data_IF_178311053804
#
_entry.id   IF_178311053804
#
_cell.length_a   1.000
_cell.length_b   1.000
_cell.length_c   1.000
_cell.angle_alpha   90.00
_cell.angle_beta   90.00
_cell.angle_gamma   90.00
#
_symmetry.space_group_name_H-M   'P 1'
#
loop_
_entity.id
_entity.type
_entity.pdbx_description
1 polymer ?
#
# COMPACT_ATOMS: atom_id res chain seq x y z
N UNK A 1 -4.72 4.85 20.57
CA UNK A 1 -4.06 5.54 19.23
C UNK A 1 -5.31 5.43 18.25
N UNK A 2 -5.86 6.25 17.54
CA UNK A 2 -7.05 5.61 16.57
C UNK A 2 -6.22 4.33 15.32
N UNK A 3 -6.71 3.49 15.06
CA UNK A 3 -6.37 2.11 14.42
C UNK A 3 -6.03 2.85 12.79
N UNK A 4 -4.58 2.02 12.40
CA UNK A 4 -4.16 2.52 11.30
C UNK A 4 -4.34 1.12 10.38
N UNK A 5 -5.07 1.06 9.43
CA UNK A 5 -5.12 0.19 8.06
C UNK A 5 -4.07 0.58 6.88
N UNK A 6 -3.08 -0.31 6.79
CA UNK A 6 -1.85 0.02 6.06
C UNK A 6 -2.34 -0.98 4.80
N UNK A 7 -3.11 -0.44 3.59
CA UNK A 7 -2.64 -1.37 2.56
C UNK A 7 -1.42 -1.21 2.20
N UNK A 8 -1.20 -2.66 1.05
CA UNK A 8 0.51 -2.86 0.57
C UNK A 8 0.27 -3.18 -0.76
N UNK A 9 0.18 -2.75 -1.73
CA UNK A 9 0.20 -2.66 -3.21
C UNK A 9 0.90 -2.81 -3.95
N UNK A 10 1.28 -3.51 -5.01
CA UNK A 10 2.40 -3.32 -6.26
C UNK A 10 1.64 -3.49 -7.61
N UNK A 11 2.33 -2.79 -8.42
CA UNK A 11 2.18 -2.45 -9.63
C UNK A 11 1.82 -3.96 -10.52
N UNK A 12 2.92 -5.13 -10.00
CA UNK A 12 3.65 -6.32 -10.58
C UNK A 12 3.58 -7.24 -9.73
N UNK A 13 2.76 -8.80 -9.80
CA UNK A 13 3.35 -9.45 -8.82
C UNK A 13 5.20 -9.91 -9.19
N UNK A 14 5.54 -10.52 -8.26
CA UNK A 14 6.87 -10.85 -8.25
C UNK A 14 7.35 -9.86 -7.57
N UNK A 15 7.21 -8.67 -7.03
CA UNK A 15 7.98 -8.00 -6.31
C UNK A 15 8.21 -8.14 -5.07
N UNK A 16 7.72 -9.36 -4.17
CA UNK A 16 8.02 -9.62 -3.07
C UNK A 16 7.15 -8.89 -1.89
N UNK A 17 5.51 -8.63 -2.45
CA UNK A 17 4.38 -7.95 -1.56
C UNK A 17 4.33 -8.86 -0.21
N UNK A 18 3.55 -9.82 -0.63
CA UNK A 18 3.18 -10.64 0.59
C UNK A 18 4.63 -11.09 1.55
N UNK A 19 5.75 -11.47 1.44
CA UNK A 19 7.03 -11.67 2.09
C UNK A 19 6.94 -9.68 2.53
N UNK A 20 7.23 -8.98 2.39
CA UNK A 20 7.03 -7.59 2.92
C UNK A 20 6.20 -7.38 3.67
N UNK A 21 4.70 -7.04 3.17
CA UNK A 21 3.60 -6.97 4.27
C UNK A 21 3.45 -8.20 5.84
N UNK A 22 4.13 -9.60 5.39
CA UNK A 22 4.33 -10.41 6.51
C UNK A 22 5.56 -9.78 7.65
N UNK A 23 6.78 -9.66 6.88
CA UNK A 23 7.61 -9.05 8.22
C UNK A 23 7.25 -7.68 8.24
N UNK A 24 6.64 -6.74 7.76
CA UNK A 24 6.44 -5.38 7.86
C UNK A 24 5.20 -5.34 9.12
N UNK A 25 4.08 -6.25 8.95
CA UNK A 25 3.01 -6.93 9.70
C UNK A 25 4.01 -7.09 11.31
N UNK A 26 4.24 -8.18 11.16
CA UNK A 26 5.80 -8.67 12.40
C UNK A 26 6.51 -7.44 12.96
N UNK A 27 6.90 -6.83 11.98
CA UNK A 27 8.04 -5.52 12.74
C UNK A 27 7.03 -4.61 13.54
N UNK A 28 5.80 -4.52 13.34
CA UNK A 28 4.97 -3.39 13.74
C UNK A 28 4.06 -3.95 14.74
N UNK A 29 4.35 -5.38 15.07
CA UNK A 29 3.32 -5.94 16.24
C UNK A 29 4.41 -5.71 17.46
N UNK A 30 5.39 -5.27 17.29
CA UNK A 30 6.71 -5.39 18.60
C UNK A 30 6.49 -3.54 19.20
N UNK A 31 5.49 -2.91 18.45
CA UNK A 31 4.89 -1.54 18.90
C UNK A 31 3.27 -1.88 19.30
N UNK A 32 2.71 -2.47 18.72
CA UNK A 32 1.03 -2.19 19.38
C UNK A 32 0.56 -3.73 18.67
N UNK A 33 -0.79 -4.20 18.65
CA UNK A 33 -1.41 -4.88 18.55
C UNK A 33 -2.00 -5.08 16.94
N UNK A 34 -1.14 -6.08 16.07
CA UNK A 34 -1.05 -6.05 14.72
C UNK A 34 -2.06 -7.42 13.83
N UNK A 35 -2.53 -7.27 13.16
CA UNK A 35 -3.29 -7.97 12.53
C UNK A 35 -3.31 -7.56 10.86
N UNK A 36 -2.07 -9.01 9.94
CA UNK A 36 -1.74 -8.76 8.73
C UNK A 36 -3.52 -9.48 8.17
N UNK A 37 -4.18 -9.13 6.99
CA UNK A 37 -5.14 -9.52 6.41
C UNK A 37 -4.39 -9.76 4.71
N UNK A 38 -4.81 -11.18 4.34
CA UNK A 38 -4.02 -11.75 2.89
C UNK A 38 -5.54 -11.54 2.08
N UNK A 39 -5.29 -10.44 1.16
CA UNK A 39 -6.38 -10.46 0.17
C UNK A 39 -5.82 -10.65 -1.25
N UNK A 40 -4.73 -11.38 -1.79
CA UNK A 40 -4.09 -11.81 -2.75
C UNK A 40 -4.17 -12.96 -2.64
N UNK A 41 -5.79 -14.12 -3.05
CA UNK A 41 -6.20 -14.93 -2.84
C UNK A 41 -6.07 -15.36 -4.06
N UNK A 42 -5.08 -15.36 -5.61
CA UNK A 42 -5.07 -15.50 -6.41
C UNK A 42 -3.73 -16.68 -7.04
N UNK A 43 -2.43 -15.35 -6.49
CA UNK A 43 -1.64 -16.35 -6.67
C UNK A 43 -0.11 -16.09 -5.49
N UNK A 44 -0.09 -15.32 -4.55
CA UNK A 44 0.91 -15.63 -3.57
C UNK A 44 -0.04 -15.21 -2.22
N UNK A 45 0.20 -16.53 -0.81
CA UNK A 45 -0.59 -16.61 0.39
C UNK A 45 0.45 -16.44 1.47
N UNK A 46 -0.06 -15.83 2.20
CA UNK A 46 0.63 -15.53 3.62
C UNK A 46 1.05 -16.82 4.15
N UNK A 47 -0.32 -18.17 4.23
CA UNK A 47 0.34 -19.82 3.90
C UNK A 47 1.57 -20.02 3.38
N UNK A 48 1.78 -19.71 2.25
CA UNK A 48 2.86 -19.87 1.83
C UNK A 48 4.44 -19.65 2.81
N UNK A 49 4.21 -18.27 3.15
CA UNK A 49 5.44 -17.46 3.98
C UNK A 49 5.48 -17.70 5.90
N UNK A 50 4.23 -17.91 5.40
CA UNK A 50 4.22 -18.53 7.13
C UNK A 50 3.01 -19.74 7.63
N UNK A 51 4.07 -20.80 7.97
CA UNK A 51 3.40 -22.27 8.01
C UNK A 51 3.34 -22.54 9.10
N UNK A 52 2.05 -21.59 9.87
CA UNK A 52 0.86 -21.49 10.61
C UNK A 52 -0.05 -22.33 10.59
N UNK A 53 -0.28 -23.37 10.97
CA UNK A 53 -1.92 -24.24 10.85
C UNK A 53 -3.01 -23.01 10.77
N UNK A 54 -3.68 -22.51 9.89
CA UNK A 54 -4.97 -21.77 10.23
C UNK A 54 -6.25 -22.61 10.55
N UNK A 55 -7.01 -22.89 11.25
CA UNK A 55 -8.26 -22.92 11.74
C UNK A 55 -9.56 -22.32 10.64
N UNK A 56 -9.69 -20.96 10.75
CA UNK A 56 -10.33 -20.62 10.14
C UNK A 56 -9.62 -19.07 9.03
N UNK A 57 -10.10 -19.35 7.75
CA UNK A 57 -9.75 -18.17 6.91
C UNK A 57 -10.50 -17.26 6.09
N UNK A 58 -10.38 -16.65 5.34
CA UNK A 58 -11.22 -15.54 4.42
C UNK A 58 -13.03 -16.80 3.87
N UNK A 59 -12.74 -17.65 3.65
CA UNK A 59 -13.37 -18.82 3.16
C UNK A 59 -14.72 -19.23 4.21
N UNK A 60 -14.27 -19.37 5.54
CA UNK A 60 -14.76 -18.92 6.77
C UNK A 60 -15.95 -17.95 6.76
N UNK A 61 -15.48 -16.41 6.75
CA UNK A 61 -15.96 -15.29 6.84
C UNK A 61 -16.94 -15.00 5.61
N UNK A 62 -16.57 -15.29 4.57
CA UNK A 62 -17.39 -15.24 3.28
C UNK A 62 -18.68 -16.30 2.96
N UNK A 63 -18.52 -17.46 3.31
CA UNK A 63 -18.87 -18.90 3.06
C UNK A 63 -20.07 -18.95 4.26
N UNK A 64 -19.58 -18.99 5.63
CA UNK A 64 -19.62 -19.23 6.96
C UNK A 64 -20.47 -18.22 7.52
N UNK A 65 -19.93 -17.21 7.41
CA UNK A 65 -20.71 -15.32 7.86
C UNK A 65 -19.94 -15.75 9.47
N UNK A 66 -18.82 -16.19 9.66
CA UNK A 66 -17.71 -16.28 10.37
C UNK A 66 -17.17 -14.64 10.77
N UNK A 67 -17.29 -14.04 11.85
CA UNK A 67 -16.88 -12.54 12.27
C UNK A 67 -15.12 -12.61 11.89
N UNK A 68 -15.04 -11.77 11.12
CA UNK A 68 -13.25 -11.74 10.61
C UNK A 68 -12.22 -11.58 12.05
N UNK A 69 -12.89 -11.37 13.12
CA UNK A 69 -11.94 -11.46 14.02
C UNK A 69 -11.66 -12.59 14.69
N UNK A 70 -12.72 -13.86 14.37
CA UNK A 70 -12.96 -14.81 14.45
C UNK A 70 -11.77 -15.71 13.16
N UNK A 71 -11.63 -15.58 12.74
CA UNK A 71 -10.73 -15.70 11.32
C UNK A 71 -9.27 -15.23 11.88
N UNK A 72 -8.79 -14.66 12.74
CA UNK A 72 -7.01 -14.12 13.46
C UNK A 72 -7.03 -15.26 13.80
N UNK A 73 -5.94 -15.57 13.38
CA UNK A 73 -4.52 -16.84 13.53
C UNK A 73 -3.33 -16.52 14.22
N UNK A 74 -3.09 -16.73 15.24
CA UNK A 74 -1.97 -16.82 16.08
C UNK A 74 -0.83 -17.55 16.07
N UNK A 75 0.67 -17.07 16.09
CA UNK A 75 1.70 -17.46 16.09
C UNK A 75 1.76 -18.43 17.39
N UNK A 76 2.06 -20.12 17.24
CA UNK A 76 1.92 -20.49 18.27
C UNK A 76 3.85 -20.65 19.23
N UNK A 77 3.90 -21.29 20.02
CA UNK A 77 5.21 -21.32 20.25
C UNK A 77 6.09 -21.50 19.81
N UNK A 78 6.32 -23.09 18.78
CA UNK A 78 7.01 -23.20 17.89
C UNK A 78 8.01 -21.65 16.96
N UNK A 79 6.76 -20.95 16.53
CA UNK A 79 6.79 -19.90 15.76
C UNK A 79 7.35 -18.77 16.51
N UNK A 80 6.83 -18.32 17.93
CA UNK A 80 7.27 -17.28 19.02
C UNK A 80 7.64 -17.44 20.16
N UNK A 81 9.11 -18.03 20.05
CA UNK A 81 9.17 -18.44 21.56
C UNK A 81 10.09 -17.77 22.61
N UNK A 82 10.16 -16.37 22.15
CA UNK A 82 10.70 -15.30 22.56
C UNK A 82 9.11 -14.43 23.36
N UNK A 83 7.81 -14.70 22.19
CA UNK A 83 6.91 -13.58 23.17
C UNK A 83 6.91 -12.35 22.42
N UNK A 84 7.70 -12.20 21.50
CA UNK A 84 8.13 -10.92 21.14
C UNK A 84 7.36 -10.24 19.95
N UNK A 85 6.67 -12.06 19.74
CA UNK A 85 6.00 -11.49 18.73
C UNK A 85 4.17 -11.71 18.93
N UNK A 86 4.13 -12.08 20.27
CA UNK A 86 2.70 -12.30 20.91
C UNK A 86 1.36 -11.41 20.19
N UNK A 87 1.65 -10.48 20.06
CA UNK A 87 0.59 -9.05 19.58
C UNK A 87 0.00 -9.21 17.88
N UNK A 88 0.89 -10.08 17.61
CA UNK A 88 0.77 -10.63 16.12
C UNK A 88 -0.72 -11.68 15.76
N UNK A 89 -1.09 -11.21 14.90
CA UNK A 89 -1.83 -12.24 13.87
C UNK A 89 -2.36 -12.44 12.51
N UNK A 90 -3.21 -13.05 11.97
CA UNK A 90 -2.76 -13.13 10.69
C UNK A 90 -4.72 -13.36 10.38
N UNK A 91 -5.19 -13.15 9.42
CA UNK A 91 -6.07 -13.72 8.62
C UNK A 91 -5.70 -14.15 7.35
N UNK A 92 -5.84 -15.42 7.06
CA UNK A 92 -4.97 -15.90 5.63
C UNK A 92 -6.19 -15.86 4.73
N UNK A 93 -6.22 -16.02 3.12
CA UNK A 93 -6.66 -16.41 2.22
C UNK A 93 -6.82 -17.89 2.50
N UNK A 94 -8.17 -18.36 1.36
CA UNK A 94 -9.03 -19.54 1.28
C UNK A 94 -7.65 -20.55 1.14
N UNK A 95 -7.83 -21.65 1.66
CA UNK A 95 -6.85 -22.96 1.29
C UNK A 95 -7.07 -22.82 -0.39
N UNK A 96 -7.88 -23.40 -0.69
CA UNK A 96 -8.00 -23.31 -2.62
C UNK A 96 -8.42 -22.21 -3.04
N UNK A 97 -8.38 -22.10 -4.32
CA UNK A 97 -8.87 -21.11 -5.26
C UNK A 97 -10.45 -21.27 -4.68
N UNK A 98 -11.33 -19.63 -4.98
CA UNK A 98 -12.13 -19.24 -4.70
C UNK A 98 -12.23 -18.08 -6.09
N UNK A 99 -12.87 -18.35 -7.01
CA UNK A 99 -13.20 -17.68 -7.94
C UNK A 99 -13.84 -16.03 -7.33
N UNK A 100 -14.90 -16.11 -6.77
CA UNK A 100 -15.66 -15.10 -6.49
C UNK A 100 -15.01 -14.45 -5.05
N UNK A 101 -14.02 -14.73 -4.23
CA UNK A 101 -12.83 -13.90 -3.76
C UNK A 101 -11.78 -13.82 -4.52
N UNK A 102 -11.26 -13.86 -5.49
CA UNK A 102 -10.44 -13.94 -6.54
C UNK A 102 -11.15 -12.37 -7.31
N UNK A 103 -12.32 -12.35 -7.37
CA UNK A 103 -12.79 -11.26 -8.12
C UNK A 103 -14.89 -11.37 -7.19
N UNK A 104 -14.22 -10.44 -5.80
CA UNK A 104 -15.18 -9.82 -5.03
C UNK A 104 -16.61 -9.11 -5.61
N UNK A 105 -17.67 -9.77 -5.47
CA UNK A 105 -18.65 -8.38 -5.62
C UNK A 105 -18.82 -6.86 -4.40
N UNK A 106 -19.35 -6.27 -4.84
CA UNK A 106 -19.80 -5.22 -4.03
C UNK A 106 -20.02 -5.21 -3.34
N UNK A 107 -21.32 -6.04 -2.22
CA UNK A 107 -21.51 -6.25 -1.09
C UNK A 107 -20.28 -7.52 -0.39
N UNK A 108 -19.46 -8.23 -1.06
CA UNK A 108 -18.42 -8.91 0.05
C UNK A 108 -17.63 -7.16 0.33
N UNK A 109 -17.16 -6.52 -0.41
CA UNK A 109 -15.79 -5.76 -0.19
C UNK A 109 -16.46 -4.58 0.80
N UNK A 110 -17.91 -4.00 0.72
CA UNK A 110 -18.52 -3.29 2.27
C UNK A 110 -18.55 -4.28 3.18
N UNK A 111 -18.92 -5.44 3.02
CA UNK A 111 -18.61 -6.81 4.62
C UNK A 111 -17.44 -6.51 4.95
N UNK A 112 -16.11 -6.69 4.13
CA UNK A 112 -15.11 -6.68 4.33
C UNK A 112 -14.40 -5.46 5.14
N UNK A 113 -14.54 -4.51 4.12
CA UNK A 113 -14.17 -3.01 4.46
C UNK A 113 -15.13 -2.66 6.59
N UNK A 114 -16.12 -2.85 6.21
CA UNK A 114 -16.30 -2.76 7.93
C UNK A 114 -15.91 -3.78 8.44
N UNK A 115 -15.59 -5.19 8.48
CA UNK A 115 -15.01 -5.72 9.32
C UNK A 115 -13.69 -5.36 9.74
N UNK A 116 -12.99 -4.93 8.74
CA UNK A 116 -11.57 -4.62 9.24
C UNK A 116 -11.54 -3.50 9.63
N UNK A 117 -12.66 -2.77 9.91
CA UNK A 117 -12.57 -1.39 10.59
C UNK A 117 -13.07 -2.34 12.40
N UNK A 118 -13.64 -3.14 12.66
CA UNK A 118 -14.03 -3.43 13.58
C UNK A 118 -12.79 -4.71 14.51
N UNK A 119 -11.47 -5.11 13.43
CA UNK A 119 -10.77 -5.63 14.32
C UNK A 119 -9.97 -5.59 15.63
N UNK A 120 -9.95 -6.24 16.55
CA UNK A 120 -9.20 -6.16 17.61
C UNK A 120 -7.72 -5.78 17.68
N UNK A 121 -7.17 -4.57 16.63
CA UNK A 121 -6.02 -3.99 16.32
C UNK A 121 -5.81 -2.51 16.21
N UNK A 122 -4.51 -2.12 16.57
CA UNK A 122 -3.67 -0.87 16.58
C UNK A 122 -3.31 -0.46 15.64
N UNK A 123 -2.82 -1.73 14.83
CA UNK A 123 -2.45 -1.79 13.44
C UNK A 123 -2.68 -3.19 12.69
N UNK A 124 -3.58 -2.60 11.03
CA UNK A 124 -4.34 -3.42 10.43
C UNK A 124 -3.69 -3.68 9.13
N UNK A 125 -2.50 -4.44 8.58
CA UNK A 125 -2.07 -4.45 7.46
C UNK A 125 -2.68 -5.24 6.18
N UNK A 126 -2.75 -4.80 5.04
CA UNK A 126 -3.52 -5.24 3.95
C UNK A 126 -2.78 -5.65 3.08
N UNK A 127 -2.60 -7.19 2.93
CA UNK A 127 -1.74 -7.53 1.26
C UNK A 127 -2.71 -7.80 0.35
N UNK A 128 -2.87 -6.44 -0.20
CA UNK A 128 -3.92 -6.46 -1.63
C UNK A 128 -3.10 -7.56 -2.99
N UNK A 129 -3.58 -7.74 -3.97
CA UNK A 129 -3.24 -8.53 -5.00
C UNK A 129 -2.44 -7.38 -5.74
N UNK A 130 -1.52 -7.98 -6.71
CA UNK A 130 -0.70 -7.21 -7.46
C UNK A 130 -1.51 -6.31 -8.74
N UNK A 131 -1.63 -5.11 -9.13
CA UNK A 131 -1.80 -4.70 -10.36
C UNK A 131 -3.15 -3.73 -9.71
N UNK A 132 -3.95 -3.18 -10.92
CA UNK A 132 -5.22 -2.01 -10.36
C UNK A 132 -6.25 -2.84 -10.48
N UNK A 133 -6.67 -3.48 -9.84
CA UNK A 133 -7.19 -4.47 -8.97
C UNK A 133 -8.71 -3.40 -8.46
N UNK A 134 -9.50 -3.59 -9.05
CA UNK A 134 -11.25 -3.21 -7.87
C UNK A 134 -10.64 -3.08 -6.39
N UNK A 135 -10.17 -3.90 -6.09
CA UNK A 135 -10.16 -4.22 -4.42
C UNK A 135 -8.88 -2.98 -4.40
N UNK A 136 -8.20 -3.08 -5.01
CA UNK A 136 -7.10 -2.33 -4.42
C UNK A 136 -7.56 -0.71 -4.16
N UNK A 137 -8.44 -0.41 -5.17
CA UNK A 137 -9.41 0.95 -5.10
C UNK A 137 -10.42 0.88 -4.15
N UNK A 138 -10.90 0.29 -3.77
CA UNK A 138 -11.90 0.26 -2.89
C UNK A 138 -11.13 0.44 -1.44
N UNK A 139 -10.03 -0.25 -0.14
CA UNK A 139 -10.04 -0.27 0.31
C UNK A 139 -8.97 1.49 0.43
N UNK A 140 -8.30 1.92 -0.19
CA UNK A 140 -7.49 3.40 -0.29
C UNK A 140 -8.91 4.55 0.32
N UNK A 141 -9.71 4.82 0.03
CA UNK A 141 -10.37 5.70 0.32
C UNK A 141 -10.82 5.80 2.07
N UNK A 142 -10.44 4.52 2.33
CA UNK A 142 -10.26 4.46 3.90
C UNK A 142 -8.67 4.55 4.88
N UNK A 143 -7.85 4.72 4.16
CA UNK A 143 -6.53 4.49 4.23
C UNK A 143 -5.60 5.77 3.96
N UNK A 144 -5.12 6.82 4.64
CA UNK A 144 -4.48 8.27 4.26
C UNK A 144 -2.98 7.50 4.19
N UNK A 145 -2.36 6.20 4.46
CA UNK A 145 -1.51 5.48 4.27
C UNK A 145 -1.45 4.41 3.71
N UNK A 146 -1.56 4.25 2.34
CA UNK A 146 -0.77 3.00 1.59
C UNK A 146 0.51 3.03 1.61
N UNK A 147 1.57 1.58 1.62
CA UNK A 147 2.47 1.55 1.05
C UNK A 147 2.78 0.48 -0.37
N UNK A 148 3.19 1.36 -1.31
CA UNK A 148 3.43 1.04 -2.37
C UNK A 148 5.21 0.13 -2.56
N UNK A 149 5.05 -1.01 -2.97
CA UNK A 149 6.11 -1.62 -3.20
C UNK A 149 6.22 -1.88 -5.22
N UNK A 150 7.62 -1.54 -5.01
CA UNK A 150 8.08 -1.71 -6.26
C UNK A 150 9.50 -2.27 -6.51
N UNK A 151 9.89 -2.68 -7.26
CA UNK A 151 11.87 -3.19 -6.89
C UNK A 151 12.45 -2.48 -8.36
N UNK A 152 13.60 -1.88 -8.34
CA UNK A 152 14.43 -1.65 -9.49
C UNK A 152 14.79 -2.28 -10.76
N UNK A 153 14.67 -3.70 -10.06
CA UNK A 153 14.72 -4.87 -11.09
C UNK A 153 14.12 -5.01 -12.31
N UNK A 154 12.86 -4.12 -12.07
CA UNK A 154 11.89 -4.21 -13.40
C UNK A 154 11.63 -3.17 -13.11
N UNK A 155 11.36 -2.64 -14.52
CA UNK A 155 11.09 -1.43 -14.97
C UNK A 155 9.59 -1.08 -14.96
N UNK A 156 9.10 -2.29 -15.47
CA UNK A 156 7.03 -2.60 -15.90
C UNK A 156 6.80 -2.23 -14.27
N UNK A 157 7.31 -2.84 -13.15
CA UNK A 157 6.85 -2.40 -12.24
C UNK A 157 6.75 -1.26 -11.75
N UNK A 158 8.18 -0.87 -11.74
CA UNK A 158 8.30 1.03 -11.68
C UNK A 158 6.77 1.24 -12.57
N UNK A 159 6.41 1.18 -13.64
CA UNK A 159 5.84 2.06 -14.46
C UNK A 159 4.11 1.60 -13.83
N UNK A 160 4.19 0.38 -13.48
CA UNK A 160 2.37 -0.34 -13.01
C UNK A 160 2.12 0.43 -11.92
N UNK A 161 3.42 0.86 -10.95
CA UNK A 161 3.48 1.41 -9.77
C UNK A 161 2.56 2.59 -9.81
N UNK A 162 3.41 3.79 -10.86
CA UNK A 162 2.95 5.13 -10.73
C UNK A 162 1.27 5.00 -11.47
N UNK A 163 0.98 4.00 -12.48
CA UNK A 163 -0.21 4.08 -12.59
C UNK A 163 -1.20 3.91 -12.07
N UNK A 164 -0.67 2.82 -10.21
CA UNK A 164 -1.55 2.94 -9.37
C UNK A 164 -1.82 4.11 -8.58
N UNK A 165 -0.58 4.62 -8.37
CA UNK A 165 -0.51 5.84 -7.67
C UNK A 165 -1.84 7.18 -8.56
N UNK A 166 -1.65 6.84 -10.15
CA UNK A 166 -2.57 7.70 -11.30
C UNK A 166 -4.71 7.18 -10.86
N UNK A 167 -4.50 6.00 -10.77
CA UNK A 167 -5.73 5.37 -10.63
C UNK A 167 -6.41 5.55 -8.99
N UNK A 168 -5.51 5.80 -8.20
CA UNK A 168 -6.07 6.18 -6.46
C UNK A 168 -6.20 7.54 -6.56
N UNK A 169 -5.27 8.77 -7.14
CA UNK A 169 -5.79 9.49 -6.81
C UNK A 169 -6.94 10.28 -7.30
N UNK A 170 -7.28 9.41 -8.50
CA UNK A 170 -8.38 9.97 -9.65
C UNK A 170 -9.17 9.64 -8.98
N UNK A 171 -9.87 8.00 -8.45
CA UNK A 171 -10.80 7.79 -7.56
C UNK A 171 -11.26 8.44 -6.10
N UNK A 172 -10.51 9.00 -5.53
CA UNK A 172 -10.10 9.66 -4.45
C UNK A 172 -11.01 11.17 -5.07
N UNK A 173 -10.17 11.70 -6.15
CA UNK A 173 -11.18 12.71 -6.24
C UNK A 173 -12.54 12.54 -6.86
N UNK A 174 -12.76 11.50 -7.28
CA UNK A 174 -14.25 10.90 -7.84
C UNK A 174 -15.38 10.37 -6.32
N UNK A 175 -14.26 10.24 -5.57
CA UNK A 175 -15.08 10.01 -4.51
C UNK A 175 -15.65 11.28 -3.54
N UNK A 176 -14.57 12.26 -3.32
CA UNK A 176 -14.71 13.75 -2.74
C UNK A 176 -15.40 14.33 -3.21
N UNK A 177 -15.84 14.61 -4.94
CA UNK A 177 -16.72 15.16 -5.17
C UNK A 177 -18.21 14.51 -5.66
N UNK A 178 -17.89 13.64 -5.39
CA UNK A 178 -19.49 12.92 -5.72
C UNK A 178 -20.65 13.85 -5.46
N UNK A 179 -21.56 13.28 -6.02
CA UNK A 179 -22.97 14.24 -5.51
C UNK A 179 -23.16 13.88 -3.86
N UNK A 180 -23.33 12.73 -3.44
CA UNK A 180 -23.42 12.30 -2.00
C UNK A 180 -22.24 12.89 -0.67
N UNK A 181 -21.48 13.18 -1.24
CA UNK A 181 -20.19 13.64 -0.70
C UNK A 181 -20.54 14.94 0.41
N UNK A 182 -20.30 15.27 2.09
CA UNK A 182 -20.40 16.41 2.31
C UNK A 182 -20.10 17.61 1.58
N UNK A 183 -19.04 17.49 1.19
CA UNK A 183 -18.38 18.83 -0.11
C UNK A 183 -19.57 19.24 -0.90
N UNK A 184 -20.12 18.49 -1.65
CA UNK A 184 -21.25 18.50 -2.61
C UNK A 184 -21.94 19.79 -1.93
N UNK A 185 -22.08 19.88 -0.64
CA UNK A 185 -23.40 20.63 0.07
C UNK A 185 -22.73 21.99 0.54
N UNK A 186 -21.66 21.94 -0.04
CA UNK A 186 -21.00 23.37 0.44
C UNK A 186 -21.69 24.71 -0.60
N UNK A 187 -21.58 25.91 -0.82
CA UNK A 187 -22.14 26.87 -1.01
C UNK A 187 -21.02 26.59 -2.37
N UNK A 188 -21.34 27.06 -3.70
CA UNK A 188 -20.56 26.77 -4.62
C UNK A 188 -20.00 25.72 -5.46
N UNK A 189 -20.67 24.26 -4.51
CA UNK A 189 -19.54 23.52 -5.10
C UNK A 189 -21.09 22.28 -6.10
N UNK A 190 -22.34 22.95 -5.73
CA UNK A 190 -22.95 21.91 -6.99
C UNK A 190 -23.39 21.79 -8.22
N UNK A 191 -22.20 22.65 -9.43
CA UNK A 191 -22.26 22.67 -10.31
C UNK A 191 -21.03 22.02 -10.36
N UNK A 192 -20.06 22.33 -9.49
CA UNK A 192 -18.67 21.73 -9.59
C UNK A 192 -18.38 19.70 -9.36
N UNK A 193 -19.82 19.10 -9.82
CA UNK A 193 -19.69 17.66 -9.61
C UNK A 193 -19.12 17.22 -11.44
N UNK A 194 -20.15 17.89 -12.12
CA UNK A 194 -19.86 17.45 -13.86
C UNK A 194 -18.21 17.92 -14.46
N UNK A 195 -18.05 19.56 -13.67
CA UNK A 195 -16.64 19.91 -14.13
C UNK A 195 -15.46 18.81 -13.41
N UNK A 196 -15.57 18.37 -12.60
CA UNK A 196 -14.88 17.55 -11.77
C UNK A 196 -14.96 16.32 -12.65
N UNK A 197 -15.82 15.60 -12.87
CA UNK A 197 -15.84 14.47 -13.86
C UNK A 197 -15.54 14.67 -15.10
N UNK A 198 -15.51 15.50 -16.49
CA UNK A 198 -14.95 16.01 -17.38
C UNK A 198 -13.55 16.44 -17.25
N UNK A 199 -13.08 16.98 -16.39
CA UNK A 199 -11.62 16.83 -15.97
C UNK A 199 -10.83 15.38 -15.78
N UNK A 200 -11.27 14.77 -14.59
CA UNK A 200 -10.92 13.65 -14.78
C UNK A 200 -10.73 12.57 -15.96
N UNK A 201 -12.16 13.12 -16.59
CA UNK A 201 -11.91 12.08 -17.97
C UNK A 201 -11.40 12.36 -18.96
N UNK A 202 -10.70 14.03 -19.20
CA UNK A 202 -9.80 13.98 -19.61
C UNK A 202 -8.72 14.13 -19.85
N UNK A 203 -8.28 13.90 -18.17
CA UNK A 203 -6.58 13.89 -17.75
C UNK A 203 -6.30 12.50 -17.69
N UNK A 204 -7.45 11.14 -18.04
CA UNK A 204 -7.33 10.14 -18.37
C UNK A 204 -6.97 9.67 -19.72
N UNK A 205 -7.81 10.52 -20.18
CA UNK A 205 -7.61 10.34 -22.11
C UNK A 205 -6.18 10.44 -22.43
N UNK A 206 -5.26 9.19 -22.30
CA UNK A 206 -3.57 9.46 -23.23
C UNK A 206 -3.95 9.66 -24.48
N UNK A 207 -4.88 9.73 -25.21
CA UNK A 207 -4.23 9.94 -26.91
C UNK A 207 -4.94 11.77 -26.43
N UNK A 208 -5.22 12.01 -26.13
CA UNK A 208 -5.42 13.61 -25.73
C UNK A 208 -4.12 14.46 -25.54
N UNK A 209 -3.32 14.81 -26.60
CA UNK A 209 -1.71 15.10 -25.67
C UNK A 209 -2.19 16.80 -25.78
N UNK A 210 -3.49 17.34 -25.73
CA UNK A 210 -3.56 18.81 -24.93
C UNK A 210 -3.65 18.56 -23.70
N UNK A 211 -4.32 17.63 -22.80
CA UNK A 211 -3.91 17.63 -21.39
C UNK A 211 -2.80 16.89 -20.89
N UNK A 212 -1.92 16.99 -20.85
CA UNK A 212 -0.74 16.30 -20.27
C UNK A 212 -1.00 15.71 -18.71
N UNK A 213 -1.49 16.48 -17.84
CA UNK A 213 -1.69 16.01 -16.45
C UNK A 213 -2.80 16.64 -15.52
N UNK A 214 -2.94 16.62 -14.25
CA UNK A 214 -3.72 17.54 -13.31
C UNK A 214 -3.71 18.68 -13.63
N UNK A 215 -1.77 19.29 -13.07
CA UNK A 215 -1.58 20.53 -13.61
C UNK A 215 -1.89 21.57 -14.17
N UNK A 216 -1.73 20.89 -16.05
CA UNK A 216 -2.61 21.60 -16.62
C UNK A 216 -3.84 22.04 -16.49
N UNK A 217 -4.76 20.79 -16.34
CA UNK A 217 -6.27 21.22 -16.62
C UNK A 217 -6.60 22.13 -15.45
N UNK A 218 -6.15 22.05 -14.17
CA UNK A 218 -5.90 23.53 -12.97
C UNK A 218 -6.15 24.44 -13.46
N UNK A 219 -4.58 24.50 -14.16
CA UNK A 219 -4.24 26.08 -14.77
C UNK A 219 -5.49 26.21 -15.38
N UNK A 220 -5.83 25.72 -17.06
CA UNK A 220 -6.65 25.92 -18.05
C UNK A 220 -8.02 26.66 -17.48
N UNK A 221 -8.21 25.74 -16.48
CA UNK A 221 -9.75 26.18 -15.39
C UNK A 221 -9.34 27.37 -14.81
N UNK A 222 -8.60 27.94 -14.12
CA UNK A 222 -7.84 28.56 -13.30
C UNK A 222 -8.09 29.80 -14.46
N UNK A 223 -7.52 29.68 -15.40
CA UNK A 223 -7.40 31.24 -16.86
C UNK A 223 -8.68 31.24 -17.18
N UNK A 224 -9.29 30.55 -17.17
CA UNK A 224 -10.77 30.59 -17.41
C UNK A 224 -12.19 31.09 -16.76
N UNK A 225 -12.40 30.29 -15.51
CA UNK A 225 -13.25 30.53 -14.68
C UNK A 225 -12.86 31.44 -13.26
N UNK A 226 -11.65 31.96 -12.89
CA UNK A 226 -10.69 32.57 -12.02
C UNK A 226 -10.64 31.40 -10.57
N UNK A 227 -9.89 32.20 -9.58
CA UNK A 227 -9.99 31.50 -8.44
C UNK A 227 -11.42 31.17 -7.55
N UNK A 228 -11.90 29.68 -8.15
CA UNK A 228 -12.87 28.93 -7.79
C UNK A 228 -12.68 28.08 -6.23
N UNK A 229 -13.53 28.06 -5.22
CA UNK A 229 -13.56 26.98 -4.00
C UNK A 229 -13.43 25.88 -4.59
N UNK A 230 -13.45 25.45 -5.21
CA UNK A 230 -13.82 24.00 -6.20
C UNK A 230 -11.92 23.60 -6.36
N UNK A 231 -11.81 24.56 -7.33
CA UNK A 231 -10.05 24.01 -7.68
C UNK A 231 -9.21 24.71 -6.44
N UNK A 232 -9.63 25.60 -5.57
CA UNK A 232 -8.90 25.26 -4.12
C UNK A 232 -9.10 23.94 -3.41
N UNK A 233 -10.11 23.11 -3.50
CA UNK A 233 -10.51 22.33 -2.76
C UNK A 233 -9.49 20.67 -3.50
N UNK A 234 -9.59 20.68 -5.19
CA UNK A 234 -8.94 20.23 -5.68
C UNK A 234 -7.34 20.18 -5.69
N UNK A 235 -7.30 20.76 -5.86
CA UNK A 235 -5.23 21.40 -5.47
C UNK A 235 -5.37 20.87 -4.43
N UNK A 236 -6.12 20.61 -2.99
CA UNK A 236 -5.78 20.25 -1.88
C UNK A 236 -5.51 19.06 -1.67
N UNK A 237 -6.40 18.53 -1.85
CA UNK A 237 -6.62 17.01 -2.29
C UNK A 237 -5.27 16.22 -2.86
N UNK A 238 -5.04 16.78 -4.35
CA UNK A 238 -4.11 16.71 -4.63
C UNK A 238 -2.74 16.49 -3.64
N UNK A 239 -2.26 17.84 -3.33
CA UNK A 239 -1.13 18.18 -2.19
C UNK A 239 -1.49 17.29 -0.94
N UNK A 240 -2.34 16.80 -0.81
CA UNK A 240 -2.40 16.49 0.56
C UNK A 240 -2.20 14.58 0.49
N UNK A 241 -2.43 14.16 -1.17
CA UNK A 241 -2.70 12.91 -1.67
C UNK A 241 -0.92 12.41 -1.40
N UNK A 242 -0.86 11.32 -0.11
CA UNK A 242 -0.01 10.56 0.46
C UNK A 242 0.43 9.60 -0.13
N UNK A 243 1.82 9.74 -0.73
CA UNK A 243 2.53 8.35 -1.48
C UNK A 243 3.98 7.56 -0.93
N UNK A 244 3.15 6.99 0.00
CA UNK A 244 4.84 6.17 0.34
C UNK A 244 4.46 5.00 -0.30
N UNK A 245 6.03 4.69 -0.39
CA UNK A 245 6.88 3.79 -1.31
C UNK A 245 8.01 2.94 -0.74
N UNK A 246 8.13 1.91 -0.87
CA UNK A 246 9.28 0.70 -0.52
C UNK A 246 9.80 0.22 -1.30
N UNK A 247 11.42 0.37 -2.03
CA UNK A 247 12.00 -0.16 -3.09
C UNK A 247 12.06 -1.29 -2.37
N UNK A 248 11.91 -3.08 -2.89
CA UNK A 248 11.96 -4.33 -2.64
C UNK A 248 13.24 -4.71 -3.46
N UNK A 249 14.29 -5.81 -2.92
CA UNK A 249 14.91 -6.07 -3.72
C UNK A 249 15.85 -5.28 -4.46
N UNK A 250 15.88 -4.32 -3.36
CA UNK A 250 17.19 -3.17 -3.74
C UNK A 250 18.96 -3.94 -3.73
N UNK A 251 19.63 -3.16 -4.26
CA UNK A 251 21.11 -3.76 -4.64
C UNK A 251 21.95 -2.89 -4.33
N UNK A 252 21.93 -1.40 -4.93
CA UNK A 252 22.44 -0.53 -5.22
C UNK A 252 21.52 0.70 -5.29
N UNK A 253 22.48 2.09 -4.55
CA UNK A 253 21.79 3.14 -4.55
C UNK A 253 21.79 4.15 -6.00
N UNK A 254 22.81 3.96 -6.70
CA UNK A 254 22.99 4.85 -7.88
C UNK A 254 21.74 4.34 -9.06
N UNK A 255 22.25 2.84 -9.12
CA UNK A 255 20.98 2.26 -10.09
C UNK A 255 20.15 1.85 -10.52
N UNK A 256 19.64 1.68 -8.78
CA UNK A 256 18.02 2.29 -8.59
C UNK A 256 17.50 3.14 -7.97
N UNK A 257 18.11 4.33 -7.81
CA UNK A 257 18.08 5.69 -8.04
C UNK A 257 17.20 6.10 -9.61
N UNK A 258 18.15 5.66 -10.63
CA UNK A 258 17.85 5.62 -11.95
C UNK A 258 16.90 4.69 -12.92
N UNK A 259 16.93 3.63 -12.55
CA UNK A 259 16.24 2.63 -13.13
C UNK A 259 15.25 2.82 -12.38
N UNK A 260 14.66 3.14 -11.08
CA UNK A 260 13.37 2.86 -10.12
C UNK A 260 12.98 4.09 -9.61
N UNK A 261 13.71 4.66 -9.21
CA UNK A 261 13.32 6.32 -8.52
C UNK A 261 12.70 7.42 -9.45
N UNK A 262 14.19 7.75 -10.39
CA UNK A 262 13.73 8.73 -11.31
C UNK A 262 12.71 8.49 -12.56
N UNK A 263 12.10 7.03 -12.79
CA UNK A 263 11.73 6.83 -13.47
C UNK A 263 9.67 7.11 -13.18
N UNK A 264 10.06 6.54 -12.08
CA UNK A 264 8.26 6.66 -10.77
C UNK A 264 8.02 7.88 -10.99
N UNK A 265 9.16 9.41 -10.34
CA UNK A 265 9.19 10.19 -9.98
C UNK A 265 8.45 11.32 -11.61
N UNK A 266 9.31 10.69 -12.37
CA UNK A 266 9.41 11.86 -13.92
C UNK A 266 7.57 10.78 -14.44
N UNK A 267 7.78 9.85 -14.33
CA UNK A 267 6.14 9.46 -14.67
C UNK A 267 4.79 10.17 -13.89
N UNK A 268 4.99 9.69 -12.88
CA UNK A 268 3.60 10.83 -11.83
C UNK A 268 3.57 12.41 -12.44
N UNK A 269 4.85 12.82 -12.47
CA UNK A 269 4.75 14.22 -12.68
C UNK A 269 4.68 14.97 -13.76
N UNK A 270 4.89 13.80 -14.88
CA UNK A 270 4.64 14.19 -16.40
C UNK A 270 3.17 13.85 -16.30
N UNK A 271 2.25 13.00 -15.93
CA UNK A 271 0.87 12.00 -16.41
C UNK A 271 -0.19 12.15 -15.15
N UNK A 272 0.90 13.25 -14.30
CA UNK A 272 -0.80 12.78 -12.72
C UNK A 272 -0.28 13.95 -12.41
N UNK A 273 0.82 14.84 -11.21
CA UNK A 273 0.66 16.36 -10.81
C UNK A 273 2.28 15.95 -9.95
N UNK A 274 2.69 17.08 -9.98
CA UNK A 274 3.94 17.54 -9.62
C UNK A 274 3.54 18.31 -8.44
N UNK A 275 2.35 18.05 -7.76
CA UNK A 275 1.97 18.71 -6.19
C UNK A 275 1.90 17.47 -5.40
N UNK A 276 2.05 16.36 -6.32
CA UNK A 276 2.01 15.05 -5.23
C UNK A 276 2.92 14.77 -3.96
N UNK A 277 2.46 14.23 -3.06
CA UNK A 277 3.79 14.27 -1.52
C UNK A 277 3.96 12.44 -2.10
N UNK A 278 5.35 12.20 -2.11
CA UNK A 278 6.47 11.49 -1.99
C UNK A 278 7.16 11.37 -1.04
N UNK A 279 6.72 9.89 -0.44
CA UNK A 279 7.60 9.78 0.57
C UNK A 279 7.72 8.18 0.52
N UNK A 280 9.23 8.40 0.50
CA UNK A 280 10.25 7.09 0.85
C UNK A 280 10.16 6.34 2.04
N UNK A 281 9.55 5.61 1.89
CA UNK A 281 9.64 4.43 3.84
C UNK A 281 10.89 3.65 4.25
N UNK A 282 11.70 3.80 2.72
CA UNK A 282 13.34 2.81 2.92
C UNK A 282 13.09 1.99 1.44
N UNK A 283 14.27 1.29 2.35
CA UNK A 283 14.45 -0.05 0.92
C UNK A 283 14.95 -1.57 1.75
N UNK A 284 14.57 -2.43 0.78
CA UNK A 284 14.55 -3.99 1.54
C UNK A 284 15.50 -4.72 0.64
N UNK A 285 16.54 -4.89 0.89
CA UNK A 285 17.79 -5.02 0.40
C UNK A 285 17.60 -7.25 -0.26
N UNK A 286 18.03 -6.98 -1.11
CA UNK A 286 18.16 -8.68 -1.87
C UNK A 286 19.01 -9.42 -1.40
N UNK A 287 18.17 -10.08 -0.08
CA UNK A 287 19.45 -11.21 0.62
C UNK A 287 18.56 -12.49 0.64
N UNK A 288 20.12 -13.42 0.06
CA UNK A 288 19.35 -15.15 0.55
C UNK A 288 18.83 -15.34 1.40
N UNK A 289 19.07 -15.06 2.54
CA UNK A 289 18.53 -15.25 3.52
C UNK A 289 16.58 -15.23 4.04
N UNK A 290 16.36 -13.95 3.36
CA UNK A 290 14.96 -13.69 3.03
C UNK A 290 14.38 -14.39 2.13
N UNK A 291 14.99 -15.04 0.88
CA UNK A 291 14.24 -16.13 0.49
C UNK A 291 14.33 -17.28 1.21
N UNK A 292 15.34 -18.10 2.03
CA UNK A 292 15.60 -19.29 2.17
C UNK A 292 14.25 -18.94 4.14
N UNK A 293 13.97 -18.20 4.41
CA UNK A 293 13.43 -18.06 5.44
C UNK A 293 11.87 -18.25 4.79
N UNK A 294 11.55 -17.42 3.80
CA UNK A 294 9.90 -18.05 2.70
C UNK A 294 10.07 -18.83 2.65
N UNK A 295 11.29 -20.14 2.08
CA UNK A 295 10.51 -21.20 1.63
C UNK A 295 10.78 -22.40 2.34
N UNK A 296 10.91 -21.52 3.62
CA UNK A 296 10.85 -22.61 5.10
C UNK A 296 9.54 -22.40 5.73
N UNK A 297 8.94 -21.23 5.27
CA UNK A 297 7.74 -21.04 6.03
C UNK A 297 7.79 -20.47 7.20
N UNK A 298 8.68 -20.01 7.18
CA UNK A 298 8.87 -19.31 8.49
C UNK A 298 10.05 -17.61 8.24
N UNK A 299 8.98 -16.61 8.15
CA UNK A 299 9.55 -15.21 8.26
C UNK A 299 10.62 -14.94 8.50
N UNK A 300 11.76 -13.85 8.23
CA UNK A 300 12.70 -13.54 8.75
C UNK A 300 12.91 -13.08 9.97
N UNK A 301 11.94 -12.70 10.43
CA UNK A 301 11.74 -11.53 11.98
C UNK A 301 11.77 -12.56 12.83
N UNK A 302 10.99 -13.71 12.55
CA UNK A 302 10.76 -15.15 13.20
C UNK A 302 11.82 -15.86 13.67
N UNK A 303 13.03 -15.98 12.68
CA UNK A 303 14.38 -16.64 12.99
C UNK A 303 14.87 -16.17 13.83
N UNK A 304 15.78 -17.66 14.44
CA UNK A 304 16.42 -17.21 16.08
C UNK A 304 17.55 -16.18 15.40
N UNK A 305 18.10 -14.86 15.96
CA UNK A 305 18.94 -13.96 15.96
C UNK A 305 19.83 -15.02 16.17
N UNK A 306 20.85 -15.13 15.41
CA UNK A 306 22.53 -15.63 15.82
C UNK A 306 22.94 -14.43 17.28
N UNK A 307 23.06 -14.56 17.78
CA UNK A 307 23.11 -13.79 19.01
C UNK A 307 24.54 -12.70 18.49
N UNK A 308 23.81 -11.80 18.58
CA UNK A 308 24.76 -10.51 17.89
C UNK A 308 26.20 -10.65 18.87
N UNK A 309 27.38 -11.04 18.20
CA UNK A 309 29.00 -10.71 18.76
C UNK A 309 28.40 -9.48 19.87
N UNK A 310 29.15 -9.08 21.30
CA UNK A 310 28.85 -8.28 21.81
C UNK A 310 29.47 -7.33 20.90
N UNK A 311 29.55 -6.16 20.37
CA UNK A 311 30.44 -5.21 19.81
C UNK A 311 31.21 -4.95 20.64
N UNK A 312 32.42 -5.52 20.03
CA UNK A 312 33.90 -4.81 20.77
C UNK A 312 33.43 -3.20 20.51
N UNK A 313 33.62 -2.48 21.66
CA UNK A 313 33.72 -1.10 22.00
C UNK A 313 34.69 -0.36 20.58
N UNK A 314 34.67 -0.28 19.55
CA UNK A 314 34.92 0.84 18.77
C UNK A 314 34.56 1.87 18.94
N UNK A 315 35.07 2.72 19.23
CA UNK A 315 34.51 4.31 19.40
C UNK A 315 34.63 4.96 17.96
N UNK A 316 33.78 6.24 18.03
CA UNK A 316 33.92 7.05 16.59
C UNK A 316 35.09 7.63 16.15
N UNK A 317 36.38 6.77 15.26
CA UNK A 317 36.96 7.34 14.38
C UNK A 317 36.37 8.42 13.27
N UNK A 318 35.85 9.59 13.59
CA UNK A 318 35.42 10.50 12.42
C UNK A 318 36.33 10.32 11.30
N UNK A 319 35.85 10.13 10.00
CA UNK A 319 36.86 9.92 8.97
C UNK A 319 37.37 11.70 8.81
N UNK A 320 38.71 11.73 8.59
CA UNK A 320 39.09 13.36 8.20
C UNK A 320 38.79 14.17 7.38
N UNK A 321 37.97 14.01 6.12
CA UNK A 321 37.38 14.47 5.13
C UNK A 321 36.36 15.22 5.78
N UNK A 322 35.25 14.94 6.64
CA UNK A 322 34.17 15.77 6.87
C UNK A 322 34.47 16.88 8.17
N UNK A 323 35.76 17.37 8.69
CA UNK A 323 36.00 18.41 9.60
C UNK A 323 36.10 19.80 9.05
N UNK A 324 35.81 19.81 7.75
CA UNK A 324 36.27 21.43 6.87
C UNK A 324 35.31 21.70 6.07
N UNK A 325 34.14 21.14 6.66
CA UNK A 325 33.00 21.53 5.32
C UNK A 325 31.69 22.08 6.52
#
# INVERSE_FOLDING_TARGET
MPKRIIPVASGKGGVGKTTFAVNFALALARHGSTVLVDLDTGTSSVRSTLAVPVGRDLYHFHRKGTPLAQCITRLDAGFDRSGVQRDFGFVAGPRHYLEDLANPDAEFRRRLAGEINTLPADYVVVDLRAGLDANVLDFLPYTNSGVLLFTPQLPQATLAASEIVKAILFRTLRLVFQKSSDVFNLPGFGEGHELVHELLDRAEDVYDDTVPNLDYVLKDLRDVFGDQPLLAAIEWVIADFRVHYVLNMFDNVDQSHETAIVPFVKNLTENVSRRLNLTQLGWVVADPKVHRANCAGRPILLEPQLAAKPKAAAGPTLDPVFAEL
#
